data_IF_265443513417
#
_entry.id   IF_265443513417
#
_cell.length_a   1.000
_cell.length_b   1.000
_cell.length_c   1.000
_cell.angle_alpha   90.00
_cell.angle_beta   90.00
_cell.angle_gamma   90.00
#
_symmetry.space_group_name_H-M   'P 1'
#
loop_
_entity.id
_entity.type
_entity.pdbx_description
1 polymer ?
#
# COMPACT_ATOMS: atom_id res chain seq x y z
N UNK A 1 4.28 11.13 2.34
CA UNK A 1 3.93 10.32 2.89
C UNK A 1 2.59 10.10 3.03
N UNK A 2 1.58 11.23 3.10
CA UNK A 2 0.37 11.07 3.31
C UNK A 2 -0.28 9.98 2.04
N UNK A 3 0.26 10.19 0.82
CA UNK A 3 -0.30 8.95 0.05
C UNK A 3 -0.16 7.89 0.16
N UNK A 4 1.34 7.54 0.70
CA UNK A 4 1.58 6.09 1.13
C UNK A 4 0.06 5.70 2.20
N UNK A 5 0.37 6.27 3.05
CA UNK A 5 -0.60 6.09 4.17
C UNK A 5 -2.32 6.23 3.55
N UNK A 6 -2.77 6.88 2.49
CA UNK A 6 -3.90 6.57 1.96
C UNK A 6 -3.78 5.31 1.19
N UNK A 7 -2.97 4.75 0.29
CA UNK A 7 -2.61 3.08 -0.12
C UNK A 7 -2.70 2.29 0.97
N UNK A 8 -2.24 2.41 2.07
CA UNK A 8 -2.60 1.77 3.28
C UNK A 8 -4.00 1.50 3.70
N UNK A 9 -4.35 2.71 4.09
CA UNK A 9 -5.77 2.25 4.39
C UNK A 9 -6.84 1.45 2.89
N UNK A 10 -5.93 1.95 1.92
CA UNK A 10 -7.06 1.08 1.01
C UNK A 10 -6.94 -0.11 0.60
N UNK A 11 -5.72 -0.90 1.02
CA UNK A 11 -5.44 -2.27 1.01
C UNK A 11 -6.25 -3.12 2.54
N UNK A 12 -5.71 -2.44 4.00
CA UNK A 12 -6.78 -2.85 5.01
C UNK A 12 -8.39 -2.78 4.48
N UNK A 13 -8.31 -2.04 3.81
CA UNK A 13 -10.47 -1.68 3.55
C UNK A 13 -10.47 -3.16 2.47
N UNK A 14 -9.49 -3.13 1.71
CA UNK A 14 -9.97 -4.46 0.98
C UNK A 14 -9.57 -6.13 1.71
N UNK A 15 -8.98 -6.11 2.31
CA UNK A 15 -8.36 -6.99 3.48
C UNK A 15 -9.63 -7.64 4.25
N UNK A 16 -10.24 -6.57 4.80
CA UNK A 16 -11.55 -6.32 5.90
C UNK A 16 -12.62 -7.12 4.98
N UNK A 17 -13.28 -6.25 3.31
CA UNK A 17 -13.60 -7.18 2.78
C UNK A 17 -13.32 -8.21 1.92
N UNK A 18 -12.11 -9.23 1.88
CA UNK A 18 -12.33 -10.42 1.63
C UNK A 18 -12.13 -11.28 2.96
N UNK A 19 -12.06 -11.03 3.82
CA UNK A 19 -12.12 -11.64 5.24
C UNK A 19 -13.54 -11.87 5.67
N UNK A 20 -14.25 -10.43 5.60
CA UNK A 20 -16.14 -10.24 5.40
C UNK A 20 -17.00 -11.13 4.56
N UNK A 21 -16.71 -11.24 2.96
CA UNK A 21 -17.28 -11.75 1.99
C UNK A 21 -16.92 -13.24 2.51
N UNK A 22 -15.79 -13.94 2.69
CA UNK A 22 -15.60 -15.19 3.09
C UNK A 22 -16.62 -15.72 4.68
N UNK A 23 -16.85 -14.66 5.66
CA UNK A 23 -17.30 -15.22 6.49
C UNK A 23 -18.91 -15.38 5.68
N UNK A 24 -19.35 -14.17 5.02
CA UNK A 24 -20.51 -13.57 5.38
C UNK A 24 -21.49 -14.67 3.83
N UNK A 25 -20.48 -15.20 2.99
CA UNK A 25 -21.14 -16.33 1.77
C UNK A 25 -21.42 -17.36 1.93
N UNK A 26 -21.17 -17.91 3.63
CA UNK A 26 -21.34 -19.07 3.78
C UNK A 26 -20.27 -20.06 3.47
N UNK A 27 -18.78 -19.98 2.82
CA UNK A 27 -17.50 -20.57 2.54
C UNK A 27 -17.34 -20.75 3.74
N UNK A 28 -16.96 -21.81 3.73
CA UNK A 28 -16.45 -22.82 5.13
C UNK A 28 -14.51 -22.85 4.86
N UNK A 29 -13.88 -22.69 3.79
CA UNK A 29 -12.74 -22.38 3.33
C UNK A 29 -12.26 -21.30 3.61
N UNK A 30 -10.90 -21.12 4.14
CA UNK A 30 -9.77 -20.22 4.45
C UNK A 30 -9.09 -19.22 3.23
N UNK A 31 -9.99 -19.08 2.51
CA UNK A 31 -9.66 -18.63 1.40
C UNK A 31 -9.44 -16.98 1.27
N UNK A 32 -10.38 -16.59 2.02
CA UNK A 32 -10.67 -14.89 2.04
C UNK A 32 -9.31 -14.28 3.28
N UNK A 33 -8.84 -15.28 3.88
CA UNK A 33 -7.98 -15.33 5.10
C UNK A 33 -6.86 -15.27 4.73
N UNK A 34 -6.39 -16.21 3.61
CA UNK A 34 -5.34 -16.79 3.51
C UNK A 34 -5.30 -15.45 1.97
N UNK A 35 -5.89 -14.99 1.64
CA UNK A 35 -5.59 -13.84 0.53
C UNK A 35 -5.31 -12.78 1.23
N UNK A 36 -5.67 -12.44 2.52
CA UNK A 36 -5.43 -10.85 3.14
C UNK A 36 -4.30 -11.33 3.93
N UNK A 37 -3.60 -12.66 3.85
CA UNK A 37 -2.40 -12.62 4.40
C UNK A 37 -1.64 -12.43 3.01
N UNK A 38 -1.10 -12.18 2.53
CA UNK A 38 -0.72 -11.82 0.54
C UNK A 38 -1.05 -10.46 0.35
N UNK A 39 -1.92 -10.12 0.84
CA UNK A 39 -1.93 -8.59 0.45
C UNK A 39 -1.40 -7.74 1.74
N UNK A 40 -1.38 -8.38 3.17
CA UNK A 40 -0.08 -7.64 4.07
C UNK A 40 1.02 -7.72 3.53
N UNK A 41 1.56 -9.10 2.97
CA UNK A 41 2.88 -9.09 2.65
C UNK A 41 3.49 -8.37 1.12
N UNK A 42 2.53 -7.81 0.50
CA UNK A 42 2.90 -7.26 -0.43
C UNK A 42 3.12 -5.46 -0.35
N UNK A 43 1.61 -5.12 0.86
CA UNK A 43 1.92 -3.95 1.54
C UNK A 43 2.91 -3.70 2.25
N UNK A 44 3.60 -4.97 2.94
CA UNK A 44 5.28 -4.51 3.49
C UNK A 44 6.38 -4.77 2.70
N UNK A 45 5.75 -5.29 1.52
CA UNK A 45 7.38 -4.68 0.03
C UNK A 45 7.33 -3.54 -0.22
N UNK A 46 5.72 -3.32 -0.34
CA UNK A 46 5.52 -1.72 -1.25
C UNK A 46 6.12 -0.27 -0.32
N UNK A 47 5.49 -0.79 0.70
CA UNK A 47 6.36 0.56 1.89
C UNK A 47 7.42 0.25 1.77
N UNK A 48 8.48 -0.78 1.83
CA UNK A 48 9.90 -0.55 1.35
C UNK A 48 10.30 0.09 0.74
N UNK A 49 9.93 -0.09 -0.77
CA UNK A 49 10.00 0.33 -1.85
C UNK A 49 9.93 1.67 -2.04
N UNK A 50 8.80 1.90 -1.40
CA UNK A 50 8.03 3.75 -1.60
C UNK A 50 9.23 4.31 -0.33
N UNK A 51 9.41 3.69 0.34
CA UNK A 51 10.48 4.46 1.21
C UNK A 51 11.61 4.49 0.72
N UNK A 52 12.22 3.60 -0.05
CA UNK A 52 13.45 4.09 -0.75
C UNK A 52 13.44 5.10 -1.82
N UNK A 53 12.34 5.08 -2.36
CA UNK A 53 11.94 5.91 -3.20
C UNK A 53 11.87 7.46 -2.86
N UNK A 54 11.22 7.72 -1.59
CA UNK A 54 11.18 8.46 -0.91
C UNK A 54 12.52 9.30 -0.60
N UNK A 55 13.53 8.42 0.09
CA UNK A 55 14.96 8.55 0.55
C UNK A 55 15.61 9.36 -0.40
N UNK A 56 15.44 8.54 -1.53
CA UNK A 56 16.26 9.00 -3.00
C UNK A 56 15.76 10.50 -3.55
N UNK A 57 14.32 10.56 -3.55
CA UNK A 57 14.00 11.90 -3.66
C UNK A 57 14.39 13.18 -2.84
N UNK A 58 14.49 12.70 -1.56
CA UNK A 58 15.00 13.65 -0.38
C UNK A 58 16.27 14.49 -0.90
N UNK A 59 17.44 12.91 -0.83
CA UNK A 59 18.61 13.29 -1.40
C UNK A 59 18.90 13.85 -2.52
N UNK A 60 18.32 14.35 -3.75
CA UNK A 60 18.19 15.00 -4.91
C UNK A 60 17.69 15.88 -5.03
N UNK A 61 16.56 16.54 -3.71
CA UNK A 61 15.84 17.57 -3.90
C UNK A 61 15.90 18.30 -2.71
N UNK A 62 16.37 17.81 -1.51
CA UNK A 62 16.39 18.30 -0.12
C UNK A 62 14.78 18.62 0.69
N UNK A 63 13.49 18.04 0.08
CA UNK A 63 12.43 18.16 -0.01
C UNK A 63 11.66 16.79 0.11
N UNK A 64 10.59 16.63 0.82
CA UNK A 64 9.75 15.29 0.39
C UNK A 64 8.23 15.93 0.01
N UNK A 65 7.99 16.94 -0.58
CA UNK A 65 7.35 17.64 -1.16
C UNK A 65 7.16 16.82 -2.72
N UNK A 66 6.28 16.14 -3.29
CA UNK A 66 5.65 15.80 -4.17
C UNK A 66 5.55 16.92 -5.55
N UNK A 67 5.23 17.87 -5.21
CA UNK A 67 4.55 18.68 -5.96
C UNK A 67 6.14 19.82 -6.82
N UNK A 68 7.26 19.82 -5.89
CA UNK A 68 8.48 19.87 -6.06
C UNK A 68 9.06 19.13 -6.97
N UNK A 69 8.60 17.97 -7.11
CA UNK A 69 9.61 16.72 -7.76
C UNK A 69 9.08 17.20 -9.50
N UNK A 70 9.12 18.47 -9.96
CA UNK A 70 8.68 18.54 -10.98
C UNK A 70 9.73 19.04 -12.17
N UNK A 71 11.02 18.17 -12.24
CA UNK A 71 12.41 18.12 -13.43
C UNK A 71 11.66 17.48 -14.28
N UNK A 72 11.02 17.33 -14.51
CA UNK A 72 10.18 16.38 -16.09
C UNK A 72 9.17 17.22 -17.03
N UNK A 73 9.44 18.35 -16.77
CA UNK A 73 8.67 19.08 -17.85
C UNK A 73 9.44 19.87 -18.90
N UNK A 74 9.23 18.83 -20.27
CA UNK A 74 9.93 19.13 -21.25
C UNK A 74 9.42 20.49 -21.75
#
# INVERSE_FOLDING_TARGET
VAILMGVELVLNAANINFIAFNRFSGLNNLDGQVFSIFVIVLAAAEAAVALAIIINLFKNYDTVNIDEANKLKG
#
